data_IF_901535822037
#
_entry.id   IF_901535822037
#
_cell.length_a   1.000
_cell.length_b   1.000
_cell.length_c   1.000
_cell.angle_alpha   90.00
_cell.angle_beta   90.00
_cell.angle_gamma   90.00
#
_symmetry.space_group_name_H-M   'P 1'
#
loop_
_entity.id
_entity.type
_entity.pdbx_description
1 polymer ?
#
# COMPACT_ATOMS: atom_id res chain seq x y z
N UNK A 1 19.54 -11.97 -39.28
CA UNK A 1 18.82 -11.92 -38.35
C UNK A 1 19.79 -11.32 -37.52
N UNK A 2 19.38 -10.20 -37.15
CA UNK A 2 19.78 -8.78 -36.64
C UNK A 2 19.75 -8.89 -35.31
N UNK A 3 20.66 -9.52 -34.09
CA UNK A 3 20.68 -9.68 -32.74
C UNK A 3 21.07 -8.59 -32.19
N UNK A 4 21.52 -7.42 -32.59
CA UNK A 4 21.19 -5.98 -31.79
C UNK A 4 19.94 -5.19 -32.18
N UNK A 5 18.93 -5.51 -33.23
CA UNK A 5 17.86 -5.01 -33.08
C UNK A 5 16.71 -6.12 -32.79
N UNK A 6 16.75 -7.41 -31.91
CA UNK A 6 15.91 -8.15 -30.96
C UNK A 6 16.62 -7.50 -29.60
N UNK A 7 17.78 -7.42 -29.83
CA UNK A 7 18.34 -6.64 -27.92
C UNK A 7 17.45 -5.53 -27.91
N UNK A 8 17.54 -4.55 -29.03
CA UNK A 8 16.75 -3.24 -28.97
C UNK A 8 15.18 -3.53 -28.53
N UNK A 9 14.66 -4.37 -29.05
CA UNK A 9 12.96 -4.57 -29.27
C UNK A 9 12.53 -4.95 -27.63
N UNK A 10 13.82 -5.93 -27.29
CA UNK A 10 13.41 -6.50 -26.47
C UNK A 10 13.50 -5.60 -24.72
N UNK A 11 14.53 -4.30 -24.62
CA UNK A 11 15.23 -3.83 -23.79
C UNK A 11 14.31 -2.42 -23.78
N UNK A 12 13.27 -1.87 -24.92
CA UNK A 12 12.50 -0.75 -24.73
C UNK A 12 11.20 -1.29 -24.57
N UNK A 13 10.65 -2.46 -24.98
CA UNK A 13 9.77 -3.11 -24.46
C UNK A 13 9.70 -3.64 -22.82
N UNK A 14 10.88 -3.91 -22.41
CA UNK A 14 11.15 -4.19 -20.56
C UNK A 14 11.03 -3.02 -20.35
N UNK A 15 11.39 -2.24 -20.77
CA UNK A 15 11.82 -0.67 -20.17
C UNK A 15 10.16 0.15 -20.16
N UNK A 16 9.71 -0.10 -20.76
CA UNK A 16 8.06 0.66 -20.98
C UNK A 16 7.20 -0.77 -20.10
N UNK A 17 7.36 -1.38 -20.25
CA UNK A 17 6.40 -2.45 -19.20
C UNK A 17 6.60 -2.24 -18.05
N UNK A 18 7.81 -2.01 -17.51
CA UNK A 18 8.27 -1.96 -15.91
C UNK A 18 8.27 -0.74 -15.33
N UNK A 19 8.32 0.30 -16.38
CA UNK A 19 7.91 1.93 -15.89
C UNK A 19 6.18 1.82 -15.65
N UNK A 20 5.63 1.21 -17.05
CA UNK A 20 4.00 1.21 -16.76
C UNK A 20 3.61 0.22 -15.85
N UNK A 21 4.12 -0.36 -15.01
CA UNK A 21 3.89 -1.54 -13.78
C UNK A 21 4.14 -0.90 -12.78
N UNK A 22 5.13 -0.25 -12.39
CA UNK A 22 5.51 0.91 -11.25
C UNK A 22 4.40 2.06 -11.31
N UNK A 23 3.98 2.65 -12.01
CA UNK A 23 3.10 3.37 -12.41
C UNK A 23 1.74 3.62 -11.93
N UNK A 24 1.65 2.14 -12.83
CA UNK A 24 -0.18 1.53 -12.57
C UNK A 24 -0.17 1.29 -10.67
N UNK A 25 0.93 0.69 -10.17
CA UNK A 25 0.53 0.73 -8.43
C UNK A 25 1.03 1.85 -8.11
N UNK A 26 1.54 2.72 -8.46
CA UNK A 26 1.68 4.37 -7.87
C UNK A 26 0.22 5.22 -7.71
N UNK A 27 -0.29 4.70 -9.32
CA UNK A 27 -1.77 5.10 -9.05
C UNK A 27 -2.75 4.58 -8.51
N UNK A 28 -2.98 3.58 -8.06
CA UNK A 28 -3.59 2.72 -6.83
C UNK A 28 -3.03 3.36 -5.79
N UNK A 29 -2.15 3.13 -5.30
CA UNK A 29 -1.69 3.61 -4.10
C UNK A 29 -1.85 5.49 -3.73
N UNK A 30 -2.24 6.21 -4.79
CA UNK A 30 -2.60 7.34 -4.69
C UNK A 30 -1.77 8.56 -4.96
N UNK A 31 -0.92 8.48 -5.27
CA UNK A 31 0.70 9.12 -5.49
C UNK A 31 0.09 10.41 -7.02
N UNK A 32 -0.29 11.18 -6.20
CA UNK A 32 -1.29 11.94 -7.48
C UNK A 32 -0.21 12.59 -8.36
N UNK A 33 0.52 13.08 -7.81
CA UNK A 33 1.85 13.51 -8.16
C UNK A 33 2.52 13.17 -9.39
N UNK A 34 3.30 12.25 -9.08
CA UNK A 34 4.17 10.99 -9.51
C UNK A 34 3.73 10.33 -10.22
N UNK A 35 2.50 9.93 -10.92
CA UNK A 35 1.74 9.10 -11.63
C UNK A 35 1.74 9.43 -12.89
N UNK A 36 1.50 10.60 -13.08
CA UNK A 36 0.97 11.79 -14.20
C UNK A 36 2.56 12.15 -15.13
N UNK A 37 3.65 12.44 -13.81
CA UNK A 37 5.02 12.80 -14.69
C UNK A 37 5.79 11.04 -15.43
N UNK A 38 5.07 10.01 -14.12
CA UNK A 38 6.01 8.86 -15.04
C UNK A 38 5.26 8.28 -16.60
N UNK A 39 3.91 8.62 -16.71
CA UNK A 39 3.01 8.72 -17.89
C UNK A 39 3.24 9.46 -19.06
N UNK A 40 3.84 10.34 -18.70
CA UNK A 40 4.86 11.38 -19.83
C UNK A 40 6.10 10.76 -20.49
N UNK A 41 6.69 10.69 -19.94
CA UNK A 41 8.19 9.64 -19.95
C UNK A 41 7.80 7.95 -20.60
N UNK A 42 6.76 7.66 -20.26
CA UNK A 42 6.18 6.25 -20.37
C UNK A 42 5.42 6.31 -21.54
N UNK A 43 4.66 7.38 -21.92
CA UNK A 43 4.70 7.46 -23.73
C UNK A 43 5.79 7.68 -24.87
N UNK A 44 6.36 8.06 -24.57
CA UNK A 44 7.49 8.83 -25.06
C UNK A 44 8.14 7.52 -25.32
N UNK A 45 8.56 6.28 -24.42
CA UNK A 45 9.34 5.28 -24.26
C UNK A 45 7.89 4.66 -25.37
N UNK A 46 6.91 3.90 -25.13
CA UNK A 46 6.10 3.48 -25.73
C UNK A 46 6.01 3.96 -27.39
N UNK A 47 5.73 5.35 -27.55
CA UNK A 47 5.74 5.69 -28.66
C UNK A 47 7.01 5.73 -29.81
N UNK A 48 8.38 5.27 -29.60
CA UNK A 48 9.55 5.02 -29.79
C UNK A 48 9.44 2.96 -30.12
N UNK A 49 9.08 2.55 -29.02
CA UNK A 49 9.15 1.00 -28.86
C UNK A 49 8.35 0.48 -30.41
N UNK A 50 7.30 1.03 -30.13
CA UNK A 50 5.78 0.88 -31.22
C UNK A 50 6.31 1.23 -32.62
N UNK A 51 6.78 2.59 -33.22
CA UNK A 51 7.73 2.60 -34.03
C UNK A 51 8.43 1.61 -34.89
N UNK A 52 9.59 1.12 -33.87
CA UNK A 52 10.25 0.43 -33.94
C UNK A 52 9.86 -1.73 -34.34
N UNK A 53 8.55 -1.72 -33.84
CA UNK A 53 8.66 -2.95 -33.51
C UNK A 53 7.71 -3.15 -35.04
N UNK A 54 6.48 -2.25 -34.99
CA UNK A 54 5.69 -2.38 -36.49
C UNK A 54 6.38 -2.23 -37.80
N UNK A 55 7.89 -1.86 -37.97
CA UNK A 55 8.52 -2.79 -39.25
C UNK A 55 9.01 -3.66 -39.33
N UNK A 56 8.93 -4.21 -38.32
CA UNK A 56 9.58 -6.28 -38.11
C UNK A 56 8.32 -7.08 -37.78
N UNK A 57 7.17 -6.49 -37.62
CA UNK A 57 5.95 -7.72 -37.15
C UNK A 57 5.79 -8.96 -38.15
N UNK A 58 6.35 -8.67 -39.64
CA UNK A 58 6.13 -9.68 -40.28
C UNK A 58 6.48 -10.92 -39.93
N UNK A 59 7.76 -10.91 -38.95
CA UNK A 59 8.47 -12.09 -38.75
C UNK A 59 8.43 -12.48 -36.93
N UNK A 60 7.82 -13.76 -36.57
CA UNK A 60 7.27 -13.97 -36.02
C UNK A 60 8.19 -14.64 -34.78
N UNK A 61 9.57 -14.06 -34.93
CA UNK A 61 10.62 -14.13 -34.02
C UNK A 61 10.68 -13.16 -33.28
N UNK A 62 10.74 -11.36 -33.66
CA UNK A 62 11.14 -10.29 -33.04
C UNK A 62 9.51 -10.30 -32.36
N UNK A 63 8.28 -11.00 -32.86
CA UNK A 63 6.93 -10.61 -31.67
C UNK A 63 7.00 -11.93 -30.39
N UNK A 64 7.60 -12.72 -30.54
CA UNK A 64 8.67 -13.64 -29.49
C UNK A 64 9.42 -13.31 -28.69
N UNK A 65 9.71 -12.14 -29.15
CA UNK A 65 11.22 -11.57 -28.28
C UNK A 65 10.20 -10.27 -27.24
N UNK A 66 9.15 -9.71 -28.12
CA UNK A 66 8.39 -8.28 -27.57
C UNK A 66 7.65 -9.31 -26.57
N UNK A 67 7.31 -10.22 -26.60
CA UNK A 67 6.05 -10.71 -25.66
C UNK A 67 6.84 -11.40 -24.63
N UNK A 68 8.02 -11.57 -24.36
CA UNK A 68 8.93 -12.46 -23.48
C UNK A 68 9.57 -10.77 -22.67
N UNK A 69 10.09 -9.83 -23.69
CA UNK A 69 10.35 -8.17 -22.76
C UNK A 69 9.10 -7.61 -22.17
N UNK A 70 7.63 -7.95 -22.58
CA UNK A 70 6.39 -7.77 -21.94
C UNK A 70 6.42 -8.67 -20.51
N UNK A 71 6.29 -9.65 -20.49
CA UNK A 71 6.01 -10.50 -19.26
C UNK A 71 6.84 -10.43 -18.37
N UNK A 72 8.92 -10.16 -18.58
CA UNK A 72 9.85 -9.69 -17.59
C UNK A 72 9.41 -8.62 -17.27
N UNK A 73 9.19 -7.32 -17.85
CA UNK A 73 9.03 -6.38 -17.59
C UNK A 73 8.09 -6.48 -16.64
N UNK A 74 7.29 -6.68 -16.66
CA UNK A 74 5.70 -7.19 -15.22
C UNK A 74 6.40 -7.34 -14.15
N UNK A 75 6.73 -8.69 -14.22
CA UNK A 75 7.51 -9.14 -13.30
C UNK A 75 8.76 -8.42 -12.35
N UNK A 76 9.10 -7.60 -13.01
CA UNK A 76 10.47 -7.02 -12.45
C UNK A 76 9.75 -5.66 -11.69
N UNK A 77 9.00 -5.34 -12.78
CA UNK A 77 8.08 -3.94 -11.97
C UNK A 77 7.72 -4.19 -10.85
N UNK A 78 6.93 -5.37 -9.86
CA UNK A 78 6.57 -5.84 -9.45
C UNK A 78 7.73 -6.43 -8.45
N UNK A 79 8.56 -6.98 -8.82
CA UNK A 79 9.63 -6.81 -7.76
C UNK A 79 10.30 -5.35 -7.23
N UNK A 80 9.75 -4.72 -7.86
CA UNK A 80 11.03 -3.16 -7.85
C UNK A 80 9.48 -2.52 -6.69
N UNK A 81 8.41 -2.75 -7.06
CA UNK A 81 7.20 -2.17 -6.07
C UNK A 81 7.83 -3.00 -4.81
N UNK A 82 7.64 -3.67 -4.82
CA UNK A 82 7.53 -4.77 -3.10
C UNK A 82 8.71 -4.49 -2.62
N UNK A 83 10.35 -4.27 -3.42
CA UNK A 83 11.28 -3.33 -2.60
C UNK A 83 11.51 -2.04 -2.50
N UNK A 84 10.52 -1.33 -2.59
CA UNK A 84 9.87 0.24 -2.52
C UNK A 84 9.31 -0.04 -1.47
N UNK A 85 8.51 -1.10 -0.80
CA UNK A 85 7.68 -1.22 0.24
C UNK A 85 6.61 -0.04 0.37
N UNK A 86 6.35 0.77 -0.47
CA UNK A 86 5.65 1.87 -0.22
C UNK A 86 3.98 1.57 0.39
N UNK A 87 4.21 2.53 1.22
CA UNK A 87 2.47 2.58 2.67
C UNK A 87 2.55 1.73 3.34
N UNK A 88 2.12 1.80 4.38
CA UNK A 88 1.57 0.93 5.50
C UNK A 88 0.82 -0.19 5.26
N UNK A 89 0.56 -0.92 6.55
CA UNK A 89 -0.02 -2.09 6.42
C UNK A 89 -0.41 -2.12 7.93
N UNK A 90 -1.71 -2.93 8.32
CA UNK A 90 -2.40 -2.98 9.53
C UNK A 90 -2.23 -4.72 9.63
N UNK A 91 -1.91 -4.69 11.05
CA UNK A 91 -1.59 -6.38 11.04
C UNK A 91 -2.65 -6.88 12.32
N UNK A 92 -2.55 -7.91 12.12
CA UNK A 92 -4.00 -8.09 12.94
C UNK A 92 -3.58 -9.71 13.23
N UNK A 93 -3.04 -9.75 14.65
CA UNK A 93 -2.36 -10.90 15.31
C UNK A 93 -3.04 -11.34 15.99
N UNK A 94 -3.36 -13.13 15.84
CA UNK A 94 -4.32 -12.97 17.01
C UNK A 94 -3.57 -14.59 18.25
N UNK A 95 -3.74 -14.43 19.31
CA UNK A 95 -2.88 -15.28 19.93
C UNK A 95 -3.54 -16.01 21.08
N UNK A 96 -3.05 -16.33 22.01
CA UNK A 96 -3.86 -17.23 23.72
C UNK A 96 -3.88 -15.87 24.01
N UNK A 97 -5.57 -16.15 25.06
CA UNK A 97 -5.59 -14.94 26.06
C UNK A 97 -4.24 -14.42 27.00
N UNK A 98 -3.39 -15.41 27.20
CA UNK A 98 -2.50 -16.06 28.23
C UNK A 98 -0.95 -15.10 27.98
N UNK A 99 -0.72 -15.32 26.72
CA UNK A 99 0.21 -14.45 25.88
C UNK A 99 0.53 -12.78 26.21
N UNK A 100 1.29 -12.51 27.00
CA UNK A 100 1.26 -11.46 27.41
C UNK A 100 2.75 -10.48 26.86
N UNK A 101 3.58 -11.85 26.99
CA UNK A 101 5.34 -11.40 26.16
C UNK A 101 4.89 -11.01 24.80
N UNK A 102 4.21 -11.75 24.00
CA UNK A 102 4.29 -10.53 22.64
C UNK A 102 4.08 -9.13 22.69
N UNK A 103 3.01 -9.18 22.98
CA UNK A 103 2.47 -7.64 23.02
C UNK A 103 3.65 -6.72 23.49
N UNK A 104 4.31 -6.68 24.74
CA UNK A 104 5.33 -6.31 25.51
C UNK A 104 6.19 -6.15 24.48
N UNK A 105 7.22 -7.42 23.86
CA UNK A 105 8.24 -6.98 23.03
C UNK A 105 7.59 -6.25 21.39
N UNK A 106 6.68 -6.49 21.28
CA UNK A 106 6.31 -5.51 19.87
C UNK A 106 6.54 -4.11 20.48
N UNK A 107 6.36 -4.00 21.55
CA UNK A 107 6.14 -2.73 21.95
C UNK A 107 7.54 -2.33 22.63
N UNK A 108 8.33 -3.10 23.09
CA UNK A 108 10.09 -2.98 23.26
C UNK A 108 10.71 -2.98 22.07
N UNK A 109 10.45 -3.24 20.85
CA UNK A 109 10.70 -2.99 19.43
C UNK A 109 10.39 -1.45 18.54
N UNK A 110 9.35 -1.37 19.60
CA UNK A 110 8.92 0.44 19.25
C UNK A 110 7.84 0.36 18.20
N UNK A 111 7.07 -1.24 18.12
CA UNK A 111 5.46 -0.90 17.44
C UNK A 111 4.52 -0.25 18.16
N UNK A 112 3.59 0.21 17.96
CA UNK A 112 2.62 0.56 17.96
C UNK A 112 1.40 -0.28 18.69
N UNK A 113 1.30 -0.97 19.76
CA UNK A 113 0.18 -2.13 19.75
C UNK A 113 -1.39 -1.59 20.20
N UNK A 114 -2.34 -1.81 20.20
CA UNK A 114 -3.30 -2.30 20.17
C UNK A 114 -3.68 -3.75 20.80
N UNK A 115 -4.49 -3.75 21.98
CA UNK A 115 -4.68 -4.81 22.76
C UNK A 115 -6.27 -5.18 22.73
N UNK A 116 -7.28 -6.09 22.26
CA UNK A 116 -8.50 -6.52 22.47
C UNK A 116 -8.52 -8.22 22.48
N UNK A 117 -9.33 -8.15 23.37
CA UNK A 117 -9.91 -9.24 23.66
C UNK A 117 -11.18 -10.05 22.69
N UNK A 118 -11.08 -11.10 22.33
CA UNK A 118 -11.86 -11.87 21.32
C UNK A 118 -12.41 -13.01 21.87
N UNK A 119 -13.21 -13.99 21.45
CA UNK A 119 -13.91 -15.20 21.67
C UNK A 119 -13.82 -15.98 20.44
N UNK A 120 -12.91 -16.86 20.13
CA UNK A 120 -12.62 -18.14 19.43
C UNK A 120 -13.19 -19.11 19.47
N UNK A 121 -12.83 -20.15 18.77
CA UNK A 121 -13.39 -21.69 18.71
C UNK A 121 -13.06 -22.13 19.94
N UNK A 122 -12.01 -22.13 20.33
CA UNK A 122 -11.65 -22.68 21.16
C UNK A 122 -11.22 -21.75 22.60
N UNK A 123 -12.05 -20.94 22.67
CA UNK A 123 -11.95 -19.96 24.22
C UNK A 123 -11.47 -18.36 23.84
N UNK A 124 -11.48 -17.45 24.85
CA UNK A 124 -10.59 -16.62 24.59
C UNK A 124 -9.09 -16.09 23.44
N UNK A 125 -8.95 -15.12 23.02
CA UNK A 125 -7.72 -15.03 22.26
C UNK A 125 -7.61 -13.43 22.76
N UNK A 126 -6.25 -13.51 22.50
CA UNK A 126 -5.82 -11.48 22.78
C UNK A 126 -5.90 -11.57 20.78
N UNK A 127 -6.19 -10.26 20.48
CA UNK A 127 -6.10 -9.57 19.27
C UNK A 127 -5.54 -8.32 19.27
N UNK A 128 -4.06 -8.86 18.57
CA UNK A 128 -3.09 -7.08 18.29
C UNK A 128 -3.51 -6.91 17.46
N UNK A 129 -3.35 -5.31 17.57
CA UNK A 129 -3.22 -4.60 16.06
C UNK A 129 -2.64 -3.51 16.40
N UNK A 130 -1.38 -3.78 14.87
CA UNK A 130 0.19 -3.54 14.76
C UNK A 130 0.11 -2.41 13.31
N UNK A 131 0.02 -1.25 13.74
CA UNK A 131 0.21 -0.60 12.00
C UNK A 131 2.00 -0.03 11.95
N UNK A 132 2.11 -0.54 11.18
CA UNK A 132 3.60 -0.43 10.78
C UNK A 132 3.92 -0.11 8.78
N UNK A 133 4.98 0.36 8.89
CA UNK A 133 5.50 0.80 7.61
C UNK A 133 5.73 -1.02 6.82
N UNK A 134 5.30 -0.75 5.70
CA UNK A 134 5.57 -1.95 4.75
C UNK A 134 6.96 -2.65 4.50
N UNK A 135 8.03 -1.77 4.58
CA UNK A 135 8.91 -2.05 4.77
C UNK A 135 9.75 -2.63 6.28
N UNK A 136 8.93 -2.72 6.56
CA UNK A 136 9.48 -3.43 8.58
C UNK A 136 8.59 -4.26 8.42
N UNK A 137 7.77 -4.83 7.59
CA UNK A 137 6.16 -5.93 7.67
C UNK A 137 7.29 -7.55 8.22
N UNK A 138 8.49 -7.48 7.29
CA UNK A 138 9.03 -8.62 7.52
C UNK A 138 9.76 -8.72 8.65
N UNK A 139 10.15 -7.64 9.24
CA UNK A 139 10.71 -7.99 10.81
C UNK A 139 9.59 -8.13 11.84
N UNK A 140 8.14 -7.75 11.47
CA UNK A 140 7.54 -7.53 12.10
C UNK A 140 6.99 -9.01 12.28
N UNK A 141 7.20 -10.04 11.35
CA UNK A 141 7.23 -11.37 10.82
C UNK A 141 7.53 -11.90 11.61
N UNK A 142 8.71 -12.04 11.35
CA UNK A 142 10.30 -12.72 12.13
C UNK A 142 10.11 -12.79 13.76
N UNK A 143 9.30 -11.42 13.76
CA UNK A 143 9.38 -11.34 15.25
C UNK A 143 8.10 -12.02 16.31
N UNK A 144 6.99 -12.02 15.38
CA UNK A 144 5.91 -12.73 15.74
C UNK A 144 6.34 -14.16 15.93
N UNK A 145 6.97 -14.66 14.78
CA UNK A 145 7.43 -16.42 14.41
C UNK A 145 7.93 -16.61 15.63
N UNK A 146 9.11 -15.92 15.65
CA UNK A 146 9.81 -16.16 17.09
C UNK A 146 9.28 -16.35 18.63
N UNK A 147 8.20 -15.66 18.76
CA UNK A 147 7.66 -15.42 20.70
C UNK A 147 6.70 -16.10 20.42
N UNK A 148 5.65 -16.27 19.25
CA UNK A 148 4.78 -17.03 19.55
C UNK A 148 4.39 -17.71 17.87
N UNK A 149 4.70 -19.07 17.73
CA UNK A 149 4.78 -20.18 16.89
C UNK A 149 3.58 -20.36 16.06
N UNK A 150 2.89 -20.30 17.32
CA UNK A 150 1.07 -20.51 17.15
C UNK A 150 0.15 -19.61 16.86
N UNK A 151 0.52 -18.14 16.77
CA UNK A 151 -0.25 -16.77 16.61
C UNK A 151 -0.58 -16.79 15.20
N UNK A 152 -1.71 -16.86 14.88
CA UNK A 152 -2.27 -16.38 13.67
C UNK A 152 -2.39 -15.28 13.17
N UNK A 153 -1.97 -14.78 12.09
CA UNK A 153 -2.01 -13.26 11.65
C UNK A 153 -1.99 -12.88 10.22
N UNK A 154 -2.50 -11.83 9.81
CA UNK A 154 -3.12 -11.58 8.34
C UNK A 154 -2.99 -10.06 8.72
N UNK A 155 -2.72 -9.59 7.35
CA UNK A 155 -2.29 -7.64 7.04
C UNK A 155 -3.34 -7.87 6.48
N UNK A 156 -3.50 -5.84 6.12
CA UNK A 156 -4.65 -5.13 5.70
C UNK A 156 -3.81 -4.01 4.93
N UNK A 157 -4.13 -3.31 3.77
CA UNK A 157 -3.56 -2.55 3.51
C UNK A 157 -3.87 -0.99 4.59
N UNK A 158 -3.71 0.30 4.64
CA UNK A 158 -3.92 1.61 5.15
C UNK A 158 -3.88 2.50 4.02
N UNK A 159 -4.95 2.69 3.93
CA UNK A 159 -4.71 3.79 2.85
C UNK A 159 -4.79 5.07 3.34
N UNK A 160 -5.38 5.56 4.68
CA UNK A 160 -5.37 6.79 4.94
C UNK A 160 -5.16 6.87 6.45
N UNK A 161 -4.21 7.46 6.93
CA UNK A 161 -3.25 7.29 8.72
C UNK A 161 -3.56 8.63 9.22
N UNK A 162 -4.03 9.42 9.97
CA UNK A 162 -3.93 10.43 10.93
C UNK A 162 -3.69 10.09 12.51
N UNK A 163 -2.73 10.96 12.40
CA UNK A 163 -2.32 10.02 14.29
C UNK A 163 -2.11 9.10 14.36
N UNK A 164 -1.85 8.75 15.77
CA UNK A 164 -1.05 7.23 16.31
C UNK A 164 0.02 7.72 17.00
N UNK A 165 0.88 6.76 17.62
CA UNK A 165 2.57 6.53 18.23
C UNK A 165 3.33 6.06 17.16
N UNK A 166 4.22 6.93 17.19
CA UNK A 166 5.42 6.03 16.20
C UNK A 166 6.62 6.83 17.05
N UNK A 167 7.36 5.75 17.11
CA UNK A 167 8.79 6.05 17.32
C UNK A 167 9.62 6.15 16.27
N UNK A 168 10.66 6.80 16.45
CA UNK A 168 11.54 7.58 15.66
C UNK A 168 12.32 6.35 15.05
N UNK A 169 12.01 4.98 15.24
CA UNK A 169 12.86 3.84 14.65
C UNK A 169 11.92 3.48 13.75
N UNK A 170 10.23 3.38 13.53
CA UNK A 170 9.07 3.10 12.51
C UNK A 170 8.76 4.57 12.26
N UNK A 171 9.30 5.79 12.25
CA UNK A 171 8.42 6.70 11.89
C UNK A 171 8.21 6.29 10.02
N UNK A 172 7.28 6.73 9.62
CA UNK A 172 6.82 7.38 8.11
C UNK A 172 7.85 8.13 7.57
N UNK A 173 8.51 7.71 6.44
CA UNK A 173 9.60 8.49 5.63
C UNK A 173 8.22 9.61 4.54
N UNK A 174 7.17 9.09 4.90
CA UNK A 174 6.54 10.12 3.72
C UNK A 174 4.73 10.19 4.36
N UNK A 175 4.05 10.75 5.22
CA UNK A 175 3.07 11.17 5.61
C UNK A 175 2.88 12.13 4.16
N UNK A 176 1.76 11.25 3.78
CA UNK A 176 1.27 12.13 2.76
C UNK A 176 0.85 13.97 2.94
N UNK A 177 1.27 14.95 2.68
CA UNK A 177 1.14 16.30 3.18
C UNK A 177 -0.69 16.53 3.44
N UNK A 178 -0.38 17.43 4.61
CA UNK A 178 -1.82 18.00 5.65
C UNK A 178 -2.55 18.44 4.32
N UNK A 179 -2.39 18.92 3.04
CA UNK A 179 -3.17 19.56 2.06
C UNK A 179 -4.47 19.40 1.88
N UNK A 180 -4.58 17.38 1.81
CA UNK A 180 -5.76 17.16 1.27
C UNK A 180 -6.75 16.81 2.49
N UNK A 181 -6.20 17.16 3.92
CA UNK A 181 -6.86 17.20 5.35
C UNK A 181 -7.45 18.35 5.37
N UNK A 182 -7.11 19.59 4.75
CA UNK A 182 -8.05 20.70 5.25
C UNK A 182 -9.12 21.12 4.20
N UNK A 183 -8.86 20.54 2.94
CA UNK A 183 -10.48 20.28 2.19
C UNK A 183 -11.45 19.49 2.67
N UNK A 184 -10.90 18.16 3.39
CA UNK A 184 -11.65 17.18 3.94
C UNK A 184 -12.79 18.04 5.31
N UNK A 185 -11.63 18.91 5.93
CA UNK A 185 -12.07 19.51 7.53
C UNK A 185 -13.27 20.49 7.11
N UNK A 186 -13.21 21.24 6.23
CA UNK A 186 -14.01 22.12 5.53
C UNK A 186 -15.25 21.55 4.85
N UNK A 187 -15.13 20.40 4.26
CA UNK A 187 -16.63 19.69 3.91
C UNK A 187 -17.37 19.22 4.73
N UNK A 188 -16.27 19.12 6.67
CA UNK A 188 -17.03 18.12 7.60
C UNK A 188 -17.54 19.37 8.68
N UNK A 189 -16.97 20.67 8.42
CA UNK A 189 -17.76 21.63 9.58
C UNK A 189 -18.99 22.21 8.83
N UNK A 190 -18.93 22.00 7.52
CA UNK A 190 -20.08 22.69 6.41
C UNK A 190 -21.36 21.56 6.81
N UNK A 191 -21.33 20.20 7.10
CA UNK A 191 -21.81 19.18 7.62
C UNK A 191 -22.67 19.19 9.05
N UNK A 192 -21.64 19.63 10.06
CA UNK A 192 -21.93 19.41 11.35
C UNK A 192 -22.85 20.98 11.48
N UNK A 193 -22.78 21.99 10.69
CA UNK A 193 -23.32 23.44 11.00
C UNK A 193 -24.80 23.27 10.84
N UNK A 194 -25.14 22.43 10.25
CA UNK A 194 -26.84 22.40 9.80
C UNK A 194 -27.31 21.57 10.10
N UNK A 195 -27.42 20.78 11.55
CA UNK A 195 -28.56 19.86 12.40
C UNK A 195 -28.89 21.18 13.30
N UNK A 196 -29.88 22.23 12.96
CA UNK A 196 -30.34 23.13 14.18
C UNK A 196 -30.71 22.10 15.27
N UNK A 197 -30.17 22.24 16.35
CA UNK A 197 -31.24 21.98 17.81
C UNK A 197 -32.04 22.63 17.86
N UNK A 198 -33.32 22.29 17.07
CA UNK A 198 -34.64 22.89 17.93
C UNK A 198 -35.14 22.46 19.16
N UNK A 199 -34.69 23.28 20.00
CA UNK A 199 -35.39 22.91 21.67
C UNK A 199 -36.78 23.11 21.75
N UNK A 200 -37.41 22.17 21.66
CA UNK A 200 -38.76 21.98 21.71
C UNK A 200 -38.70 21.98 23.56
N UNK A 201 -38.92 23.16 23.76
CA UNK A 201 -38.96 23.73 25.18
C UNK A 201 -40.21 24.78 25.49
N UNK A 202 -41.79 24.75 25.16
CA UNK A 202 -42.72 24.97 25.07
C UNK A 202 -44.11 24.02 24.99
N UNK A 203 -44.41 23.48 25.74
CA UNK A 203 -45.87 23.51 26.15
C UNK A 203 -45.89 21.85 27.48
N UNK A 204 -46.24 22.72 29.04
CA UNK A 204 -46.95 22.14 29.84
C UNK A 204 -47.36 23.57 31.07
N UNK A 205 -48.22 24.70 30.60
CA UNK A 205 -48.91 25.22 31.83
C UNK A 205 -50.07 24.90 31.06
N UNK A 206 -50.76 24.70 31.93
CA UNK A 206 -52.60 24.91 32.12
C UNK A 206 -53.57 23.75 32.00
N UNK A 207 -53.69 22.89 32.94
CA UNK A 207 -54.91 22.80 33.32
C UNK A 207 -55.53 21.49 34.00
#
# INVERSE_FOLDING_TARGET
MDWILLGQIFLINFLYITLNTIRVILTMRGYRKVAPFMAMIEVIIYTLGLSMVMQYLSNPIYLIVYALGFGIGIYTGMIIEDRLALGYSVIYIITDSLDHTLPNHLRELGYGVTIESGYGRDGERLILTVLTPRSTERKLYGAIDELSPTAFYYSSEAKYIRGGFWTKKIEPQNMVEPAVIEEMNLQGDEFMSKDDYQDDSSTTENK
#
